data_IF_654736750678
#
_entry.id   IF_654736750678
#
_cell.length_a   1.000
_cell.length_b   1.000
_cell.length_c   1.000
_cell.angle_alpha   90.00
_cell.angle_beta   90.00
_cell.angle_gamma   90.00
#
_symmetry.space_group_name_H-M   'P 1'
#
loop_
_entity.id
_entity.type
_entity.pdbx_description
1 polymer ?
#
# COMPACT_ATOMS: atom_id res chain seq x y z
N UNK A 1 9.50 18.27 -3.00
CA UNK A 1 8.15 18.07 -3.60
C UNK A 1 7.47 16.30 -4.05
N UNK A 2 6.91 16.13 -3.91
CA UNK A 2 6.03 14.75 -4.19
C UNK A 2 6.18 14.72 -5.29
N UNK A 3 6.26 13.81 -6.44
CA UNK A 3 6.26 13.63 -7.48
C UNK A 3 4.67 12.54 -7.68
N UNK A 4 4.36 12.52 -9.12
CA UNK A 4 3.59 11.71 -9.65
C UNK A 4 4.04 10.36 -9.46
N UNK A 5 2.79 9.69 -9.46
CA UNK A 5 3.43 8.19 -9.56
C UNK A 5 4.40 7.71 -10.76
N UNK A 6 3.98 8.56 -11.92
CA UNK A 6 4.65 8.51 -13.31
C UNK A 6 6.65 9.15 -12.96
N UNK A 7 6.04 10.38 -12.02
CA UNK A 7 7.53 10.52 -12.29
C UNK A 7 8.67 9.90 -11.35
N UNK A 8 8.09 9.07 -9.98
CA UNK A 8 8.89 7.99 -9.13
C UNK A 8 8.62 7.13 -10.04
N UNK A 9 8.16 6.74 -10.69
CA UNK A 9 8.18 5.44 -11.57
C UNK A 9 9.89 5.59 -12.63
N UNK A 10 9.93 7.15 -12.90
CA UNK A 10 11.14 7.01 -13.91
C UNK A 10 12.20 7.51 -13.08
N UNK A 11 12.06 7.95 -11.40
CA UNK A 11 13.37 7.60 -10.76
C UNK A 11 13.70 6.51 -10.56
N UNK A 12 12.62 5.39 -10.26
CA UNK A 12 13.11 3.57 -10.31
C UNK A 12 13.45 3.05 -11.17
N UNK A 13 13.30 3.68 -12.98
CA UNK A 13 14.25 3.05 -13.82
C UNK A 13 14.96 3.23 -14.17
N UNK A 14 16.20 4.09 -13.30
CA UNK A 14 17.44 4.87 -13.09
C UNK A 14 18.16 3.97 -12.48
N UNK A 15 17.49 3.38 -11.13
CA UNK A 15 18.08 2.19 -10.42
C UNK A 15 17.67 0.63 -10.60
N UNK A 16 19.14 0.47 -10.68
CA UNK A 16 18.98 -0.99 -11.25
C UNK A 16 18.84 -2.29 -10.19
N UNK A 17 18.47 -1.79 -9.02
CA UNK A 17 17.96 -2.15 -7.93
C UNK A 17 17.48 -1.31 -6.63
N UNK A 18 16.17 -1.06 -7.48
CA UNK A 18 15.31 -0.16 -6.31
C UNK A 18 14.81 -0.88 -4.61
N UNK A 19 14.82 0.22 -3.81
CA UNK A 19 14.20 -0.39 -2.69
C UNK A 19 12.90 -0.87 -2.87
N UNK A 20 12.81 -2.34 -2.07
CA UNK A 20 11.26 -2.77 -2.09
C UNK A 20 9.80 -1.69 -1.60
N UNK A 21 10.47 -0.63 -0.90
CA UNK A 21 9.08 0.30 -0.14
C UNK A 21 9.06 0.95 -1.13
N UNK A 22 9.89 1.87 -2.43
CA UNK A 22 9.90 2.46 -3.39
C UNK A 22 9.10 1.66 -4.25
N UNK A 23 9.16 0.38 -4.37
CA UNK A 23 7.99 -0.03 -5.78
C UNK A 23 7.01 -0.01 -5.06
N UNK A 24 6.82 -0.58 -3.98
CA UNK A 24 5.08 -0.23 -3.55
C UNK A 24 4.31 1.04 -3.72
N UNK A 25 5.73 1.89 -3.24
CA UNK A 25 4.73 2.97 -3.18
C UNK A 25 4.37 3.65 -4.70
N UNK A 26 5.36 3.46 -5.43
CA UNK A 26 5.25 3.61 -6.92
C UNK A 26 3.53 2.78 -6.96
N UNK A 27 3.89 1.84 -7.23
CA UNK A 27 3.11 0.49 -7.71
C UNK A 27 1.82 1.03 -7.60
N UNK A 28 1.42 0.97 -6.41
CA UNK A 28 0.12 0.93 -5.46
C UNK A 28 -0.40 2.43 -5.26
N UNK A 29 0.62 3.44 -5.09
CA UNK A 29 0.40 4.92 -5.06
C UNK A 29 0.19 4.86 -3.29
N UNK A 30 0.90 4.43 -2.69
CA UNK A 30 0.69 4.39 -1.23
C UNK A 30 2.18 5.43 -0.73
N UNK A 31 1.97 6.17 0.50
CA UNK A 31 3.03 6.49 0.54
C UNK A 31 4.15 6.15 1.24
N UNK A 32 5.28 6.44 1.53
CA UNK A 32 6.21 5.61 2.48
C UNK A 32 5.50 5.35 4.20
N UNK A 33 4.92 6.23 4.61
CA UNK A 33 4.19 5.71 5.78
C UNK A 33 3.00 4.47 6.10
N UNK A 34 2.86 5.02 4.91
CA UNK A 34 1.80 3.40 5.00
C UNK A 34 2.52 2.25 4.69
N UNK A 35 3.19 2.32 3.77
CA UNK A 35 4.47 0.91 3.62
C UNK A 35 5.07 0.40 4.71
N UNK A 36 5.40 1.54 5.86
CA UNK A 36 6.08 1.36 6.90
C UNK A 36 5.04 0.60 7.85
N UNK A 37 4.05 1.22 7.74
CA UNK A 37 3.02 0.18 8.78
C UNK A 37 2.38 -0.82 8.50
N UNK A 38 2.41 -1.30 7.01
CA UNK A 38 2.59 -2.74 6.28
C UNK A 38 3.35 -3.81 6.88
N UNK A 39 4.91 -2.90 6.92
CA UNK A 39 5.90 -3.87 7.34
C UNK A 39 5.71 -4.15 8.65
N UNK A 40 5.04 -2.94 9.90
CA UNK A 40 4.83 -3.23 11.16
C UNK A 40 4.29 -4.40 11.27
N UNK A 41 2.95 -4.04 10.01
CA UNK A 41 1.97 -4.85 10.90
C UNK A 41 2.24 -6.80 10.27
N UNK A 42 3.20 -6.63 9.26
CA UNK A 42 3.71 -8.23 8.94
C UNK A 42 4.51 -8.04 10.03
N UNK A 43 4.93 -7.77 11.25
CA UNK A 43 6.05 -8.11 12.29
C UNK A 43 5.07 -8.63 13.24
N UNK A 44 3.67 -7.96 13.71
CA UNK A 44 2.74 -8.13 14.51
C UNK A 44 1.32 -8.40 14.00
N UNK A 45 1.15 -9.44 13.08
CA UNK A 45 -0.04 -9.59 13.20
C UNK A 45 -1.40 -10.24 14.40
N UNK A 46 -2.24 -9.25 13.82
CA UNK A 46 -3.35 -9.02 14.46
C UNK A 46 -3.43 -8.07 15.62
N UNK A 47 -2.97 -7.03 15.44
CA UNK A 47 -3.01 -6.09 15.68
C UNK A 47 -4.03 -5.09 16.07
N UNK A 48 -4.34 -4.49 16.38
CA UNK A 48 -5.49 -3.54 16.73
C UNK A 48 -4.87 -1.66 16.27
N UNK A 49 -5.81 -0.46 16.49
CA UNK A 49 -5.01 0.43 15.80
C UNK A 49 -4.19 0.79 17.15
N UNK A 50 -4.21 0.56 18.20
CA UNK A 50 -3.79 1.38 19.46
C UNK A 50 -2.59 0.58 19.58
N UNK A 51 -2.62 -0.52 19.22
CA UNK A 51 -1.30 -1.04 19.34
C UNK A 51 -0.18 -0.41 18.25
N UNK A 52 -1.04 -0.60 17.31
CA UNK A 52 0.13 -0.32 15.93
C UNK A 52 0.36 1.24 16.04
N UNK A 53 -0.46 2.45 16.98
CA UNK A 53 -0.48 3.53 17.12
C UNK A 53 0.59 3.72 18.07
N UNK A 54 0.90 2.83 19.03
CA UNK A 54 2.15 2.92 19.96
C UNK A 54 3.54 2.38 19.32
N UNK A 55 3.54 1.25 18.20
CA UNK A 55 4.36 1.06 17.80
C UNK A 55 5.01 1.97 17.49
N UNK A 56 4.40 2.15 15.79
CA UNK A 56 4.49 2.97 15.03
C UNK A 56 4.63 4.52 15.27
N UNK A 57 4.63 5.58 16.88
CA UNK A 57 4.60 6.35 17.69
C UNK A 57 3.63 7.76 17.11
N UNK A 58 2.54 7.34 16.45
CA UNK A 58 1.65 8.12 15.76
C UNK A 58 0.49 7.83 16.48
N UNK A 59 -0.48 8.86 16.12
CA UNK A 59 -1.79 9.00 16.65
C UNK A 59 -2.70 7.90 16.17
N UNK A 60 -3.97 7.56 16.95
CA UNK A 60 -5.01 6.89 15.89
C UNK A 60 -5.41 7.58 15.06
N UNK A 61 -5.35 8.36 14.41
CA UNK A 61 -6.23 8.96 13.56
C UNK A 61 -5.21 8.52 12.02
N UNK A 62 -3.73 8.91 12.74
CA UNK A 62 -2.91 8.68 11.07
C UNK A 62 -2.88 7.27 11.05
N UNK A 63 -2.61 6.51 11.80
CA UNK A 63 -2.54 4.96 11.73
C UNK A 63 -3.93 4.27 11.31
N UNK A 64 -5.20 5.01 11.28
CA UNK A 64 -6.50 4.41 11.04
C UNK A 64 -6.76 4.72 9.49
N UNK A 65 -5.97 5.72 9.01
CA UNK A 65 -6.53 6.46 7.81
C UNK A 65 -5.20 5.08 6.92
N UNK A 66 -3.85 4.95 7.15
CA UNK A 66 -2.93 4.07 7.18
C UNK A 66 -3.39 2.35 6.86
N UNK A 67 -3.84 2.01 7.92
CA UNK A 67 -4.65 0.98 7.42
C UNK A 67 -6.30 1.04 6.73
N UNK A 68 -6.66 2.04 6.77
CA UNK A 68 -7.72 2.02 5.71
C UNK A 68 -7.23 1.99 4.16
N UNK A 69 -5.99 2.83 4.16
CA UNK A 69 -5.64 2.62 3.03
C UNK A 69 -4.99 1.00 2.25
N UNK A 70 -4.44 0.48 2.89
CA UNK A 70 -3.78 -0.86 2.64
C UNK A 70 -5.04 -1.74 2.72
N UNK A 71 -6.09 -1.63 3.46
CA UNK A 71 -7.18 -2.68 3.50
C UNK A 71 -7.90 -2.47 1.77
N UNK A 72 -7.94 -1.34 1.76
CA UNK A 72 -8.54 -0.43 -0.03
C UNK A 72 -7.84 -1.47 -1.12
N UNK A 73 -6.65 -1.42 -0.80
CA UNK A 73 -5.70 -1.94 -1.60
C UNK A 73 -5.19 -3.78 -1.82
N UNK A 74 -6.33 -4.02 -0.67
CA UNK A 74 -5.82 -5.66 -0.49
C UNK A 74 -4.33 -6.19 0.65
N UNK A 75 -3.56 -4.92 0.66
CA UNK A 75 -2.27 -5.46 1.73
C UNK A 75 -3.24 -5.97 2.68
N UNK A 76 -3.88 -5.53 3.75
CA UNK A 76 -4.42 -5.74 4.93
C UNK A 76 -5.78 -6.29 5.28
N UNK A 77 -6.16 -7.67 5.62
CA UNK A 77 -7.17 -7.88 6.14
C UNK A 77 -8.01 -7.29 8.00
N UNK A 78 -8.84 -7.38 7.95
CA UNK A 78 -9.51 -6.69 8.81
C UNK A 78 -10.59 -8.36 9.68
N UNK A 79 -10.59 -8.07 10.67
CA UNK A 79 -11.24 -8.98 11.47
C UNK A 79 -11.96 -8.49 12.89
N UNK A 80 -12.91 -8.66 13.17
CA UNK A 80 -13.72 -8.37 14.72
C UNK A 80 -13.51 -9.16 15.56
N UNK A 81 -12.72 -8.71 16.73
CA UNK A 81 -12.96 -9.71 17.96
C UNK A 81 -13.56 -9.03 18.90
N UNK A 82 -14.64 -9.62 19.11
CA UNK A 82 -15.25 -9.21 20.76
C UNK A 82 -14.74 -9.44 21.69
N UNK A 83 -15.21 -8.51 22.55
CA UNK A 83 -15.19 -8.13 23.82
C UNK A 83 -16.21 -8.52 24.87
N UNK A 84 -15.69 -9.30 25.94
CA UNK A 84 -16.13 -9.79 27.05
C UNK A 84 -17.40 -9.22 27.60
N UNK A 85 -16.40 -7.79 27.64
CA UNK A 85 -17.45 -6.49 28.41
C UNK A 85 -18.37 -6.14 27.67
N UNK A 86 -18.82 -6.69 25.92
CA UNK A 86 -19.65 -6.15 24.96
C UNK A 86 -18.39 -5.43 24.01
N UNK A 87 -19.09 -5.04 22.60
CA UNK A 87 -18.90 -5.03 21.80
C UNK A 87 -17.24 -5.39 20.94
N UNK A 88 -16.74 -4.52 20.10
CA UNK A 88 -15.55 -5.50 19.61
C UNK A 88 -14.86 -4.31 19.65
N UNK A 89 -13.65 -4.82 18.83
CA UNK A 89 -12.36 -4.14 18.06
C UNK A 89 -12.02 -4.99 17.13
N UNK A 90 -11.51 -4.20 16.47
CA UNK A 90 -10.29 -4.65 15.02
C UNK A 90 -9.23 -4.99 15.17
N UNK A 91 -8.69 -6.00 14.68
CA UNK A 91 -8.05 -6.63 14.42
C UNK A 91 -7.27 -6.67 13.15
N UNK A 92 -5.71 -6.06 12.88
CA UNK A 92 -5.27 -5.79 11.58
C UNK A 92 -4.18 -7.12 11.21
N UNK A 93 -4.68 -7.65 9.90
CA UNK A 93 -3.25 -8.57 9.70
C UNK A 93 -2.63 -8.35 8.13
N UNK A 94 -1.46 -8.31 8.15
CA UNK A 94 -1.14 -7.58 6.78
C UNK A 94 -1.17 -9.06 5.64
N UNK A 95 -1.07 -9.31 4.47
CA UNK A 95 -1.56 -10.51 3.57
C UNK A 95 -0.02 -10.63 3.79
N UNK A 96 0.21 -11.94 3.55
CA UNK A 96 1.48 -13.19 3.35
C UNK A 96 1.98 -12.07 2.36
N UNK A 97 3.56 -11.97 2.39
CA UNK A 97 4.44 -11.33 1.45
C UNK A 97 4.18 -12.33 -0.11
N UNK A 98 3.95 -13.30 -0.25
CA UNK A 98 3.78 -13.74 -1.67
C UNK A 98 2.67 -13.78 -1.90
N UNK A 99 1.34 -12.77 -1.54
CA UNK A 99 0.34 -12.52 -1.98
C UNK A 99 0.80 -11.27 -2.21
N UNK A 100 1.35 -10.65 -1.47
CA UNK A 100 1.81 -8.91 -1.54
C UNK A 100 1.91 -8.90 -3.08
N UNK A 101 3.10 -9.85 -3.12
CA UNK A 101 4.01 -9.59 -4.63
C UNK A 101 3.02 -9.96 -5.87
N UNK A 102 2.02 -10.99 -5.32
CA UNK A 102 1.60 -11.14 -6.51
C UNK A 102 0.34 -9.97 -6.43
N UNK A 103 0.23 -9.20 -5.97
CA UNK A 103 -1.08 -8.69 -6.19
C UNK A 103 -0.10 -6.92 -6.45
N UNK A 104 1.45 -6.82 -6.44
CA UNK A 104 2.23 -5.82 -6.95
C UNK A 104 2.41 -6.11 -8.63
N UNK A 105 2.36 -7.35 -8.81
CA UNK A 105 2.79 -7.40 -10.59
C UNK A 105 1.17 -7.40 -11.12
N UNK A 106 0.23 -7.83 -10.54
CA UNK A 106 -1.11 -7.33 -10.91
C UNK A 106 -1.40 -6.11 -11.29
N UNK A 107 -1.15 -5.01 -10.00
CA UNK A 107 -1.41 -3.76 -10.27
C UNK A 107 -0.22 -2.93 -11.40
N UNK A 108 1.16 -3.90 -11.47
CA UNK A 108 2.12 -3.38 -12.48
C UNK A 108 1.52 -3.59 -13.75
N UNK A 109 1.18 -4.97 -14.28
CA UNK A 109 0.53 -4.88 -15.57
C UNK A 109 -0.38 -4.41 -15.50
N UNK A 110 -1.33 -4.21 -14.95
CA UNK A 110 -2.69 -3.16 -15.49
C UNK A 110 -2.32 -2.17 -15.67
N UNK A 111 -1.80 -1.38 -14.85
CA UNK A 111 -0.93 -0.28 -15.14
C UNK A 111 -0.38 0.01 -16.82
N UNK A 112 0.76 -1.06 -17.34
CA UNK A 112 1.57 -1.10 -18.12
C UNK A 112 0.38 -1.31 -19.08
N UNK A 113 -0.58 -2.25 -19.23
CA UNK A 113 -1.79 -2.73 -20.12
C UNK A 113 -2.37 -1.00 -20.32
N UNK A 114 -2.63 0.22 -19.63
CA UNK A 114 -3.51 1.35 -19.62
C UNK A 114 -2.14 1.91 -20.36
N UNK A 115 -1.19 2.09 -19.88
CA UNK A 115 0.15 3.04 -20.32
C UNK A 115 0.04 2.82 -21.84
N UNK A 116 -0.11 1.32 -22.66
CA UNK A 116 0.21 0.73 -23.60
C UNK A 116 -0.81 1.49 -24.46
N UNK A 117 -2.26 1.51 -24.04
CA UNK A 117 -3.21 2.02 -24.81
C UNK A 117 -3.35 3.11 -24.91
N UNK A 118 -2.71 4.12 -23.91
CA UNK A 118 -2.49 5.32 -24.04
C UNK A 118 -1.80 6.18 -25.41
N UNK A 119 -0.55 5.06 -25.07
CA UNK A 119 0.36 5.34 -26.34
C UNK A 119 -0.44 4.87 -27.58
N UNK A 120 -1.11 4.01 -27.88
CA UNK A 120 -1.33 3.47 -29.14
C UNK A 120 -2.24 4.39 -29.64
N UNK A 121 -3.50 5.18 -28.56
CA UNK A 121 -4.30 6.16 -28.63
C UNK A 121 -3.96 7.44 -29.30
N UNK A 122 -2.46 8.14 -29.22
CA UNK A 122 -2.29 9.17 -28.70
C UNK A 122 -1.80 9.16 -30.91
N UNK A 123 -2.70 10.75 -31.03
CA UNK A 123 -2.48 10.74 -32.66
C UNK A 123 -1.97 11.99 -32.86
N UNK A 124 -0.63 12.42 -32.20
CA UNK A 124 0.00 13.41 -32.36
C UNK A 124 -0.69 15.20 -32.24
N UNK A 125 -1.52 14.90 -31.40
CA UNK A 125 -2.43 15.82 -30.27
C UNK A 125 -3.33 16.76 -31.49
N UNK A 126 -3.47 16.25 -32.70
CA UNK A 126 -4.52 17.30 -34.04
C UNK A 126 -6.07 17.15 -33.29
N UNK A 127 -6.25 16.17 -31.93
CA UNK A 127 -7.45 15.70 -31.46
C UNK A 127 -8.75 16.33 -32.18
#
# INVERSE_FOLDING_TARGET
MTGSPQHRLGELMEQSNPPFEEVMSCVFGIESHETRTYLVLRDQPGSTIDELAATLERDRSTVNRSLSTLHDRGLARRDRRLLDGGGYVYQYTAIVLPEAKALLHEALDAWTATVHDVIEEFDGGTG
#
